data_IF_412740682413
#
_entry.id   IF_412740682413
#
_cell.length_a   1.000
_cell.length_b   1.000
_cell.length_c   1.000
_cell.angle_alpha   90.00
_cell.angle_beta   90.00
_cell.angle_gamma   90.00
#
_symmetry.space_group_name_H-M   'P 1'
#
loop_
_entity.id
_entity.type
_entity.pdbx_description
1 polymer ?
#
# COMPACT_ATOMS: atom_id res chain seq x y z
N UNK A 1 -28.25 -30.35 -6.70
CA UNK A 1 -26.92 -30.59 -6.02
C UNK A 1 -25.76 -29.97 -6.05
N UNK A 2 -25.02 -29.17 -5.01
CA UNK A 2 -24.15 -28.21 -5.40
C UNK A 2 -22.82 -29.21 -5.37
N UNK A 3 -21.97 -28.72 -6.07
CA UNK A 3 -20.85 -29.53 -6.39
C UNK A 3 -20.04 -30.05 -5.50
N UNK A 4 -18.91 -30.83 -4.91
CA UNK A 4 -18.27 -30.47 -3.49
C UNK A 4 -17.37 -29.62 -4.03
N UNK A 5 -16.81 -29.29 -5.14
CA UNK A 5 -16.03 -28.07 -5.36
C UNK A 5 -16.26 -26.74 -5.34
N UNK A 6 -17.61 -26.48 -4.89
CA UNK A 6 -18.67 -25.65 -5.18
C UNK A 6 -18.92 -24.67 -3.63
N UNK A 7 -18.81 -26.21 -2.91
CA UNK A 7 -18.47 -25.86 -0.73
C UNK A 7 -17.25 -25.48 -0.17
N UNK A 8 -16.04 -25.74 -1.37
CA UNK A 8 -14.50 -25.66 -0.84
C UNK A 8 -14.32 -24.37 -1.54
N UNK A 9 -14.97 -23.55 -1.96
CA UNK A 9 -14.80 -22.42 -2.76
C UNK A 9 -15.17 -21.28 -1.94
N UNK A 10 -14.07 -20.45 -0.69
CA UNK A 10 -15.08 -19.22 -0.18
C UNK A 10 -15.02 -18.72 -1.17
N UNK A 11 -16.57 -17.61 -1.23
CA UNK A 11 -17.06 -16.93 -2.06
C UNK A 11 -16.00 -15.42 -1.75
N UNK A 12 -15.97 -14.87 -3.22
CA UNK A 12 -15.68 -13.12 -2.65
C UNK A 12 -16.02 -12.29 -1.43
N UNK A 13 -17.06 -12.24 -1.25
CA UNK A 13 -17.91 -11.67 -0.12
C UNK A 13 -17.92 -12.24 0.99
N UNK A 14 -17.33 -13.13 1.16
CA UNK A 14 -16.58 -13.67 2.21
C UNK A 14 -15.12 -13.31 2.88
N UNK A 15 -14.23 -12.82 1.99
CA UNK A 15 -13.12 -12.56 2.14
C UNK A 15 -12.65 -11.50 2.94
N UNK A 16 -11.54 -11.51 3.27
CA UNK A 16 -11.27 -9.97 4.21
C UNK A 16 -10.80 -9.18 3.14
N UNK A 17 -11.25 -7.71 3.51
CA UNK A 17 -10.96 -6.23 3.09
C UNK A 17 -9.59 -6.40 3.07
N UNK A 18 -9.06 -6.05 1.35
CA UNK A 18 -6.64 -5.91 1.19
C UNK A 18 -7.19 -4.22 1.14
N UNK A 19 -6.13 -4.08 2.28
CA UNK A 19 -5.67 -2.71 1.96
C UNK A 19 -4.14 -2.64 1.67
N UNK A 20 -3.49 -1.86 1.04
CA UNK A 20 -1.89 -1.96 0.36
C UNK A 20 -1.96 -0.77 0.47
N UNK A 21 -0.97 -0.71 0.99
CA UNK A 21 0.17 0.45 1.25
C UNK A 21 1.11 1.32 -0.68
N UNK A 22 1.26 2.80 -0.69
CA UNK A 22 1.73 2.83 -2.01
C UNK A 22 3.70 2.71 -1.43
N UNK A 23 3.83 3.55 -0.68
CA UNK A 23 5.75 3.92 -0.86
C UNK A 23 6.35 2.52 -0.63
N UNK A 24 7.47 1.62 -1.09
CA UNK A 24 7.97 0.72 -1.36
C UNK A 24 7.30 -0.44 -1.08
N UNK A 25 5.94 -0.42 -1.78
CA UNK A 25 5.03 -1.43 -2.16
C UNK A 25 4.88 -1.20 -3.86
N UNK A 26 4.20 -0.13 -3.82
CA UNK A 26 3.86 0.05 -5.45
C UNK A 26 4.56 1.03 -6.26
N UNK A 27 5.45 2.04 -5.06
CA UNK A 27 6.17 3.29 -5.70
C UNK A 27 7.41 3.58 -5.11
N UNK A 28 8.48 3.32 -6.15
CA UNK A 28 10.16 3.21 -5.23
C UNK A 28 10.58 4.76 -4.97
N UNK A 29 9.67 5.17 -3.79
CA UNK A 29 10.04 6.35 -2.99
C UNK A 29 11.71 6.73 -3.00
N UNK A 30 12.09 5.61 -2.52
CA UNK A 30 13.57 5.63 -2.27
C UNK A 30 14.35 6.09 -3.39
N UNK A 31 14.12 5.48 -4.78
CA UNK A 31 15.09 6.03 -5.52
C UNK A 31 14.52 7.16 -6.33
N UNK A 32 13.11 7.63 -5.91
CA UNK A 32 13.14 9.07 -6.57
C UNK A 32 13.50 10.37 -5.65
N UNK A 33 13.69 9.86 -4.28
CA UNK A 33 14.23 10.25 -3.00
C UNK A 33 15.81 10.88 -3.21
N UNK A 34 16.29 9.48 -3.62
CA UNK A 34 17.58 9.78 -3.84
C UNK A 34 18.18 10.21 -4.94
N UNK A 35 17.62 9.85 -6.10
CA UNK A 35 17.79 10.99 -7.92
C UNK A 35 17.63 12.42 -6.96
N UNK A 36 16.67 13.44 -6.55
CA UNK A 36 16.70 14.71 -6.25
C UNK A 36 17.31 14.91 -4.93
N UNK A 37 17.83 14.48 -4.27
CA UNK A 37 18.59 14.69 -3.30
C UNK A 37 20.38 14.41 -3.24
N UNK A 38 20.53 13.36 -4.13
CA UNK A 38 21.70 13.28 -4.92
C UNK A 38 22.67 12.13 -3.84
N UNK A 39 21.98 11.16 -2.77
CA UNK A 39 22.82 10.69 -1.97
C UNK A 39 21.69 9.47 -1.37
N UNK A 40 22.26 8.39 -0.75
CA UNK A 40 21.17 7.33 -0.04
C UNK A 40 20.44 8.28 0.51
N UNK A 41 19.25 8.34 0.94
CA UNK A 41 17.64 8.65 1.55
C UNK A 41 18.11 8.77 3.13
N UNK A 42 18.94 7.30 3.40
CA UNK A 42 18.73 7.99 5.36
C UNK A 42 20.18 8.41 5.92
N UNK A 43 20.86 8.56 4.61
CA UNK A 43 22.27 9.25 5.02
C UNK A 43 22.51 10.96 4.68
N UNK A 44 21.33 11.02 4.25
CA UNK A 44 21.05 13.40 4.07
C UNK A 44 20.41 13.50 5.40
N UNK A 45 20.86 14.28 5.65
CA UNK A 45 20.15 15.53 6.24
C UNK A 45 18.51 15.74 6.38
N UNK A 46 18.36 15.27 7.42
CA UNK A 46 17.51 14.69 7.88
C UNK A 46 15.86 16.23 7.16
N UNK A 47 16.53 17.37 7.62
CA UNK A 47 15.90 18.54 7.27
C UNK A 47 15.88 18.99 5.21
N UNK A 48 17.34 19.07 5.09
CA UNK A 48 18.00 19.25 3.54
C UNK A 48 17.04 18.47 2.82
N UNK A 49 17.05 16.88 3.26
CA UNK A 49 16.38 15.95 2.34
C UNK A 49 14.95 16.38 1.40
N UNK A 50 13.91 17.30 2.84
CA UNK A 50 12.62 17.03 2.72
C UNK A 50 13.00 18.42 2.08
N UNK A 51 13.68 19.30 2.13
CA UNK A 51 13.62 20.96 1.26
C UNK A 51 13.78 20.51 0.36
N UNK A 52 14.65 19.51 -0.94
CA UNK A 52 14.42 18.91 -1.78
C UNK A 52 13.40 18.30 -2.40
N UNK A 53 13.16 17.19 -1.64
CA UNK A 53 11.60 16.79 -2.06
C UNK A 53 10.85 17.83 -1.86
N UNK A 54 10.21 18.36 -1.19
CA UNK A 54 9.02 19.61 -1.58
C UNK A 54 8.92 20.67 -2.45
N UNK A 55 10.64 20.68 -2.52
CA UNK A 55 10.67 21.96 -3.73
C UNK A 55 10.95 20.88 -4.96
N UNK A 56 10.51 20.36 -5.71
CA UNK A 56 11.10 19.45 -6.56
C UNK A 56 9.10 19.34 -6.66
N UNK A 57 9.02 19.88 -7.79
CA UNK A 57 7.48 19.82 -8.82
C UNK A 57 7.21 18.30 -8.94
N UNK A 58 5.98 18.04 -8.49
CA UNK A 58 5.10 16.70 -8.92
C UNK A 58 6.40 15.61 -8.38
N UNK A 59 6.97 15.71 -7.37
CA UNK A 59 7.82 14.53 -6.72
C UNK A 59 6.51 13.36 -6.58
N UNK A 60 6.24 13.50 -6.32
CA UNK A 60 5.36 11.81 -5.44
C UNK A 60 4.57 11.97 -6.90
N UNK A 61 3.94 12.81 -7.62
CA UNK A 61 2.86 12.13 -8.95
C UNK A 61 4.03 10.97 -9.91
N UNK A 62 5.30 11.95 -9.77
CA UNK A 62 6.20 11.19 -10.57
C UNK A 62 6.83 9.97 -10.04
N UNK A 63 6.80 9.92 -8.98
CA UNK A 63 7.65 8.35 -8.46
C UNK A 63 6.94 6.99 -9.81
N UNK A 64 8.21 6.31 -9.79
CA UNK A 64 8.40 5.21 -10.92
C UNK A 64 8.09 3.92 -10.00
N UNK A 65 7.19 2.98 -10.52
CA UNK A 65 6.46 1.63 -10.18
C UNK A 65 7.71 0.54 -9.38
N UNK A 66 7.39 0.66 -8.39
CA UNK A 66 8.18 -1.02 -7.75
C UNK A 66 8.26 -1.91 -8.95
N UNK A 67 9.42 -2.31 -9.04
CA UNK A 67 9.43 -3.62 -10.07
C UNK A 67 8.74 -4.43 -9.50
N UNK A 68 7.75 -4.96 -10.45
CA UNK A 68 6.74 -6.44 -10.45
C UNK A 68 5.81 -5.73 -9.66
N UNK A 69 5.50 -4.88 -9.15
CA UNK A 69 4.40 -4.00 -8.35
C UNK A 69 2.84 -3.77 -9.41
N UNK A 70 2.64 -3.87 -10.56
CA UNK A 70 1.77 -3.84 -11.55
C UNK A 70 0.77 -5.13 -10.97
N UNK A 71 1.79 -6.50 -11.09
CA UNK A 71 1.29 -7.94 -11.05
C UNK A 71 0.40 -7.98 -9.53
N UNK A 72 0.66 -7.08 -8.06
CA UNK A 72 -0.09 -7.02 -7.34
C UNK A 72 -1.65 -6.18 -7.46
N UNK A 73 -1.50 -4.81 -7.62
CA UNK A 73 -2.37 -4.14 -8.39
C UNK A 73 -3.56 -4.95 -9.50
N UNK A 74 -3.18 -5.75 -10.07
CA UNK A 74 -3.73 -6.52 -10.93
C UNK A 74 -4.85 -7.78 -10.24
N UNK A 75 -4.18 -8.24 -9.00
CA UNK A 75 -4.69 -9.29 -8.29
C UNK A 75 -5.30 -8.21 -7.74
N UNK A 76 -4.94 -7.44 -6.74
CA UNK A 76 -5.98 -7.28 -6.09
C UNK A 76 -7.60 -6.31 -6.02
N UNK A 77 -7.07 -5.45 -7.17
CA UNK A 77 -8.32 -4.79 -7.38
C UNK A 77 -9.43 -6.03 -8.17
N UNK A 78 -9.48 -6.88 -8.31
CA UNK A 78 -10.36 -8.03 -8.62
C UNK A 78 -11.12 -8.37 -7.12
N UNK A 79 -10.67 -7.55 -6.47
CA UNK A 79 -11.08 -7.86 -4.64
C UNK A 79 -11.75 -6.42 -4.58
N UNK A 80 -11.86 -5.65 -4.84
CA UNK A 80 -12.36 -4.25 -4.52
C UNK A 80 -11.15 -3.52 -3.54
N UNK A 81 -9.64 -4.05 -4.10
CA UNK A 81 -9.38 -3.35 -2.58
C UNK A 81 -9.17 -2.15 -2.45
N UNK A 82 -8.76 -1.44 -1.49
CA UNK A 82 -8.24 -0.19 -1.01
C UNK A 82 -6.64 -0.03 -0.82
N UNK A 83 -6.66 1.29 -1.19
CA UNK A 83 -5.12 1.68 -0.73
C UNK A 83 -5.32 2.29 0.43
N UNK A 84 -4.30 2.39 1.45
CA UNK A 84 -4.15 2.71 2.61
C UNK A 84 -2.52 3.38 3.15
N UNK A 85 -2.41 4.47 2.86
CA UNK A 85 -1.31 5.34 2.48
C UNK A 85 -0.77 5.89 3.64
N UNK A 86 0.26 6.20 4.25
CA UNK A 86 0.58 7.57 5.16
C UNK A 86 1.19 8.90 4.01
N UNK A 87 0.54 10.07 4.17
CA UNK A 87 1.24 11.13 3.65
C UNK A 87 2.00 11.74 4.31
N UNK A 88 3.12 12.10 3.91
CA UNK A 88 4.36 12.90 4.78
C UNK A 88 4.06 14.27 5.10
N UNK A 89 4.51 14.45 6.74
CA UNK A 89 3.97 15.79 7.43
C UNK A 89 4.87 16.62 6.99
N UNK A 90 5.92 16.17 6.19
CA UNK A 90 6.95 17.13 5.80
C UNK A 90 7.00 17.69 4.42
N UNK A 91 6.12 17.67 3.92
CA UNK A 91 5.87 17.99 2.34
C UNK A 91 4.55 18.39 2.09
N UNK A 92 3.96 19.40 1.78
CA UNK A 92 2.43 20.13 2.01
C UNK A 92 2.35 18.96 0.70
N UNK A 93 3.02 18.88 -0.55
CA UNK A 93 2.13 18.16 -1.24
C UNK A 93 2.01 16.81 -1.60
N UNK A 94 2.54 16.12 -0.03
CA UNK A 94 2.88 14.48 -0.56
C UNK A 94 0.92 14.05 -0.69
N UNK A 95 0.27 14.36 -0.09
CA UNK A 95 -1.22 14.15 0.09
C UNK A 95 -1.65 14.08 -1.36
N UNK A 96 -1.44 15.23 -2.30
CA UNK A 96 -2.39 15.53 -3.69
C UNK A 96 -1.24 14.96 -4.87
N UNK A 97 0.09 15.17 -4.25
CA UNK A 97 0.85 13.94 -5.34
C UNK A 97 0.65 12.29 -5.18
N UNK A 98 0.70 12.05 -4.64
CA UNK A 98 0.05 10.94 -4.21
C UNK A 98 -1.39 10.38 -4.79
N UNK A 99 -2.49 11.62 -4.67
CA UNK A 99 -3.71 11.07 -5.46
C UNK A 99 -3.47 11.06 -7.34
N UNK A 100 -2.75 11.90 -7.35
CA UNK A 100 -2.22 11.99 -8.84
C UNK A 100 -1.55 10.72 -9.30
N UNK A 101 -0.87 10.18 -8.69
CA UNK A 101 -0.24 9.13 -8.95
C UNK A 101 -1.18 7.79 -9.25
N UNK A 102 -1.59 8.20 -8.19
CA UNK A 102 -3.02 6.99 -8.42
C UNK A 102 -3.84 7.09 -9.65
N UNK A 103 -4.38 8.14 -9.37
CA UNK A 103 -4.95 8.54 -11.12
C UNK A 103 -4.58 8.32 -12.24
N UNK A 104 -2.82 8.24 -11.99
CA UNK A 104 -2.42 8.31 -13.71
C UNK A 104 -2.13 6.70 -13.63
N UNK A 105 -2.21 6.42 -13.03
CA UNK A 105 -1.10 4.57 -13.17
C UNK A 105 -2.51 3.44 -12.21
N UNK A 106 -3.16 3.82 -11.80
CA UNK A 106 -4.65 2.67 -11.36
C UNK A 106 -5.84 3.29 -11.69
N UNK A 107 -6.96 2.22 -11.51
CA UNK A 107 -8.34 2.47 -11.32
C UNK A 107 -8.83 2.07 -9.81
N UNK A 108 -8.34 2.39 -8.95
CA UNK A 108 -8.74 2.33 -7.88
C UNK A 108 -9.89 3.33 -7.81
N UNK A 109 -11.12 3.46 -7.24
CA UNK A 109 -11.90 3.93 -6.77
C UNK A 109 -11.76 5.19 -5.46
N UNK A 110 -12.04 5.97 -5.55
CA UNK A 110 -11.96 7.15 -4.58
C UNK A 110 -12.09 6.88 -3.25
N UNK A 111 -13.23 6.14 -3.33
CA UNK A 111 -13.92 5.96 -1.97
C UNK A 111 -12.88 4.86 -1.39
N UNK A 112 -12.07 4.35 -2.22
CA UNK A 112 -10.57 2.92 -1.84
C UNK A 112 -9.89 3.46 -1.22
N UNK A 113 -9.70 4.74 -1.53
CA UNK A 113 -8.36 5.71 -1.42
C UNK A 113 -8.28 6.69 0.01
N UNK A 114 -7.71 5.95 0.96
CA UNK A 114 -7.06 6.46 2.29
C UNK A 114 -5.37 6.90 2.54
N UNK A 115 -5.70 8.20 2.46
CA UNK A 115 -4.44 8.76 2.25
C UNK A 115 -4.73 9.29 4.07
N UNK A 116 -3.64 8.74 5.33
CA UNK A 116 -3.93 9.01 6.48
C UNK A 116 -2.17 10.00 7.08
N UNK A 117 -2.16 10.04 8.65
CA UNK A 117 -1.57 9.66 9.24
C UNK A 117 -0.99 8.36 9.65
N UNK A 118 0.60 8.27 9.52
CA UNK A 118 0.73 6.65 9.82
C UNK A 118 0.10 6.44 10.76
N UNK A 119 -0.09 7.05 11.84
CA UNK A 119 -0.55 6.34 13.27
C UNK A 119 -1.54 5.58 13.26
N UNK A 120 -2.68 6.25 12.61
CA UNK A 120 -3.85 6.19 11.75
C UNK A 120 -4.23 4.89 10.91
N UNK A 121 -3.33 4.39 10.25
CA UNK A 121 -3.37 3.15 9.97
C UNK A 121 -3.74 1.95 10.32
N UNK A 122 -3.28 1.88 11.48
CA UNK A 122 -4.02 0.60 12.40
C UNK A 122 -5.67 0.52 12.44
N UNK A 123 -6.01 1.53 12.37
CA UNK A 123 -7.65 1.91 12.86
C UNK A 123 -8.98 1.44 11.93
N UNK A 124 -8.09 0.95 10.43
CA UNK A 124 -8.07 0.09 9.58
C UNK A 124 -8.50 -1.16 9.89
N UNK A 125 -7.57 -1.54 10.80
CA UNK A 125 -7.50 -3.49 11.06
C UNK A 125 -8.45 -4.41 10.53
N UNK A 126 -10.22 -4.00 11.25
CA UNK A 126 -11.13 -4.64 11.54
C UNK A 126 -12.04 -3.81 10.94
N UNK A 127 -13.32 -4.10 10.40
CA UNK A 127 -13.96 -3.78 9.57
C UNK A 127 -15.92 -4.55 10.38
N UNK A 128 -16.59 -4.24 10.80
CA UNK A 128 -17.83 -4.80 12.04
C UNK A 128 -17.23 -6.13 12.47
N UNK A 129 -15.56 -6.13 13.45
CA UNK A 129 -15.68 -6.84 13.91
C UNK A 129 -14.60 -7.76 12.86
N UNK A 130 -14.57 -7.90 11.57
CA UNK A 130 -13.77 -9.04 10.92
C UNK A 130 -12.47 -8.25 10.53
N UNK A 131 -11.31 -9.07 10.79
CA UNK A 131 -10.00 -8.70 10.13
C UNK A 131 -10.07 -8.56 8.79
N UNK A 132 -9.05 -6.94 8.52
CA UNK A 132 -8.47 -6.76 6.91
C UNK A 132 -7.27 -7.12 6.86
N UNK A 133 -6.67 -7.17 5.79
CA UNK A 133 -5.69 -7.57 5.14
C UNK A 133 -4.80 -6.27 5.00
N UNK A 134 -3.46 -5.73 5.53
CA UNK A 134 -2.61 -4.91 4.78
C UNK A 134 -1.67 -5.60 4.17
N UNK A 135 -0.89 -4.95 3.00
CA UNK A 135 0.09 -5.58 2.71
C UNK A 135 1.09 -3.88 2.76
N UNK A 136 2.00 -3.77 3.48
CA UNK A 136 3.11 -2.97 3.88
C UNK A 136 4.40 -3.65 3.89
N UNK A 137 5.15 -2.53 3.29
CA UNK A 137 6.84 -3.10 3.50
C UNK A 137 7.05 -2.77 4.99
N UNK A 138 6.49 -1.59 5.76
CA UNK A 138 7.31 -1.57 7.31
C UNK A 138 6.72 -2.20 7.98
N UNK A 139 7.35 -3.23 8.73
CA UNK A 139 7.37 -3.92 9.73
C UNK A 139 6.63 -3.81 11.25
N UNK A 140 6.75 -2.31 11.70
CA UNK A 140 6.13 -1.76 12.51
C UNK A 140 4.91 -1.34 12.19
N UNK A 141 3.96 -1.31 10.87
CA UNK A 141 2.92 -0.94 10.47
C UNK A 141 1.97 -2.37 10.62
N UNK A 142 2.47 -3.54 9.80
CA UNK A 142 2.23 -4.50 10.33
C UNK A 142 2.30 -5.32 11.60
N UNK A 143 3.01 -4.81 12.18
CA UNK A 143 2.72 -5.34 14.05
C UNK A 143 1.58 -4.43 14.44
N UNK A 144 1.93 -3.05 14.44
CA UNK A 144 0.35 -2.63 14.98
C UNK A 144 -1.04 -2.62 14.12
N UNK A 145 -0.74 -2.93 12.91
CA UNK A 145 -2.22 -3.91 12.23
C UNK A 145 -2.78 -5.16 13.12
N UNK A 146 -1.42 -5.96 13.25
CA UNK A 146 -2.00 -7.19 13.68
C UNK A 146 -2.49 -7.06 15.44
N UNK A 147 -1.78 -6.11 16.37
CA UNK A 147 -2.22 -5.96 17.30
C UNK A 147 -3.68 -5.28 17.50
N UNK A 148 -4.08 -4.90 16.17
CA UNK A 148 -5.26 -4.43 16.05
C UNK A 148 -6.61 -5.51 15.55
N UNK A 149 -5.39 -6.39 15.61
CA UNK A 149 -6.92 -7.54 15.34
C UNK A 149 -6.74 -8.17 13.57
N UNK A 150 -5.80 -6.90 13.07
CA UNK A 150 -5.84 -7.41 11.50
C UNK A 150 -4.97 -8.41 10.82
N UNK A 151 -4.93 -8.25 9.24
CA UNK A 151 -3.81 -9.57 9.14
C UNK A 151 -2.68 -9.08 8.28
N UNK A 152 -1.92 -9.24 8.75
CA UNK A 152 -0.39 -8.33 8.12
C UNK A 152 0.06 -9.62 7.03
N UNK A 153 0.22 -9.06 5.85
CA UNK A 153 1.66 -9.15 4.75
C UNK A 153 2.29 -8.31 4.75
N UNK A 154 3.35 -8.75 5.47
CA UNK A 154 4.99 -8.03 5.20
C UNK A 154 5.55 -8.06 3.77
N UNK A 155 5.34 -7.12 3.18
CA UNK A 155 5.59 -7.00 1.82
C UNK A 155 7.38 -6.65 1.77
N UNK A 156 8.13 -8.21 1.18
CA UNK A 156 9.49 -7.68 0.78
C UNK A 156 9.60 -8.67 -0.35
N UNK A 157 8.54 -9.37 -1.00
CA UNK A 157 9.02 -8.89 -2.64
C UNK A 157 7.76 -9.59 -3.22
N UNK A 158 7.50 -9.43 -4.51
CA UNK A 158 6.30 -9.38 -5.27
C UNK A 158 5.55 -10.94 -5.17
N UNK A 159 6.82 -11.71 -5.52
CA UNK A 159 5.71 -13.71 -5.01
C UNK A 159 5.60 -14.06 -4.26
N UNK A 160 6.10 -13.54 -3.27
CA UNK A 160 6.03 -13.41 -1.87
C UNK A 160 4.32 -13.16 -1.27
N UNK A 161 4.45 -11.84 -1.71
CA UNK A 161 3.05 -11.06 -1.06
C UNK A 161 2.07 -11.89 -1.93
N UNK A 162 1.71 -12.22 -3.11
CA UNK A 162 1.37 -13.06 -4.36
C UNK A 162 0.60 -14.19 -3.73
N UNK A 163 1.83 -15.11 -2.85
CA UNK A 163 1.43 -16.38 -2.51
C UNK A 163 0.88 -16.37 -1.22
N UNK A 164 1.10 -14.81 -0.53
CA UNK A 164 0.19 -14.87 1.22
C UNK A 164 -0.87 -14.33 0.77
N UNK A 165 -1.55 -13.68 -0.06
CA UNK A 165 -2.51 -13.46 -1.04
C UNK A 165 -3.47 -15.07 -0.99
N UNK A 166 -2.81 -15.38 -2.26
CA UNK A 166 -3.50 -16.90 -2.09
C UNK A 166 -3.89 -17.92 -0.97
N UNK A 167 -2.54 -17.45 -0.08
CA UNK A 167 -2.65 -18.27 1.12
C UNK A 167 -4.36 -18.60 2.37
N UNK A 168 -4.87 -16.91 1.91
CA UNK A 168 -5.82 -16.22 2.26
C UNK A 168 -6.95 -16.66 1.36
N UNK A 169 -6.78 -17.18 0.39
CA UNK A 169 -8.39 -17.42 -0.49
C UNK A 169 -8.23 -16.39 -1.72
N UNK A 170 -7.23 -15.39 -1.80
CA UNK A 170 -7.41 -14.27 -3.03
C UNK A 170 -6.75 -15.52 -4.50
N UNK A 171 -7.56 -15.37 -5.49
CA UNK A 171 -7.29 -16.52 -6.68
C UNK A 171 -6.21 -15.28 -7.95
#
# INVERSE_FOLDING_TARGET
MRNLKDLLEVSKEDLPSIYCDMDMVLCDFLKGAEKVIGMPFPLANKQGRWEKISGTKDFWANLEWMPGAKKIVQNITRYDAHILSAYSTKDPNSQSGKMKWLSKNTNFKRGNIHLVLRAQKASFAQTDGKPNVLIDDYIKNIKEWENKGGIGIHHTAVPKTLNELKRLGFK
#
